data_IF_508632842798
#
_entry.id   IF_508632842798
#
_cell.length_a   1.000
_cell.length_b   1.000
_cell.length_c   1.000
_cell.angle_alpha   90.00
_cell.angle_beta   90.00
_cell.angle_gamma   90.00
#
_symmetry.space_group_name_H-M   'P 1'
#
loop_
_entity.id
_entity.type
_entity.pdbx_description
1 polymer ?
#
# COMPACT_ATOMS: atom_id res chain seq x y z
N UNK A 1 -29.08 -4.09 41.40
CA UNK A 1 -29.05 -3.80 39.54
C UNK A 1 -27.70 -3.08 38.83
N UNK A 2 -26.59 -4.83 38.86
CA UNK A 2 -25.28 -4.79 38.34
C UNK A 2 -25.33 -4.35 36.53
N UNK A 3 -24.79 -3.48 36.22
CA UNK A 3 -24.65 -3.31 34.89
C UNK A 3 -23.61 -3.85 34.23
N UNK A 4 -24.22 -4.55 33.24
CA UNK A 4 -23.81 -5.58 32.35
C UNK A 4 -22.96 -4.15 31.74
N UNK A 5 -21.52 -4.78 31.37
CA UNK A 5 -20.90 -4.21 30.28
C UNK A 5 -20.55 -4.97 29.45
N UNK A 6 -21.36 -4.36 28.20
CA UNK A 6 -21.06 -4.92 27.46
C UNK A 6 -19.45 -4.63 26.59
N UNK A 7 -18.98 -6.10 26.99
CA UNK A 7 -17.67 -5.83 26.13
C UNK A 7 -17.83 -5.72 24.61
N UNK A 8 -16.67 -4.65 24.04
CA UNK A 8 -16.53 -4.28 23.05
C UNK A 8 -16.37 -5.47 21.86
N UNK A 9 -17.63 -6.09 21.45
CA UNK A 9 -17.58 -7.20 20.25
C UNK A 9 -16.54 -6.85 19.36
N UNK A 10 -15.54 -7.41 18.95
CA UNK A 10 -14.61 -7.29 17.82
C UNK A 10 -15.57 -7.67 16.58
N UNK A 11 -15.74 -7.05 15.58
CA UNK A 11 -16.78 -7.03 14.70
C UNK A 11 -16.22 -7.95 12.98
N UNK A 12 -14.56 -7.62 13.19
CA UNK A 12 -13.32 -7.78 11.79
C UNK A 12 -12.56 -7.58 12.29
N UNK A 13 -11.36 -8.97 11.64
CA UNK A 13 -10.00 -8.74 11.63
C UNK A 13 -9.45 -8.62 10.75
N UNK A 14 -8.49 -7.79 10.14
CA UNK A 14 -7.38 -7.99 9.24
C UNK A 14 -6.51 -8.84 9.07
N UNK A 15 -6.25 -9.71 8.18
CA UNK A 15 -4.21 -10.43 7.87
C UNK A 15 -3.76 -10.12 7.07
N UNK A 16 -3.02 -8.52 7.67
CA UNK A 16 -2.23 -8.20 6.12
C UNK A 16 -0.80 -9.31 6.03
N UNK A 17 -0.97 -9.92 4.37
CA UNK A 17 -0.07 -10.94 3.71
C UNK A 17 -0.55 -12.32 4.19
N UNK A 18 -1.76 -12.35 4.78
CA UNK A 18 -2.71 -13.44 5.26
C UNK A 18 -2.79 -14.46 4.42
N UNK A 19 -2.73 -14.62 2.64
CA UNK A 19 -3.12 -15.46 1.97
C UNK A 19 -2.49 -16.71 2.38
N UNK A 20 -1.37 -16.84 2.01
CA UNK A 20 -0.54 -17.96 1.98
C UNK A 20 -0.38 -19.19 3.86
N UNK A 21 -1.52 -18.20 4.81
CA UNK A 21 -1.13 -18.53 6.77
C UNK A 21 -2.59 -19.02 6.48
N UNK A 22 -3.75 -18.85 6.04
CA UNK A 22 -5.00 -18.48 6.34
C UNK A 22 -5.94 -19.66 5.88
N UNK A 23 -5.08 -20.66 5.32
CA UNK A 23 -5.84 -21.87 4.40
C UNK A 23 -7.29 -22.19 5.95
N UNK A 24 -6.71 -22.53 7.37
CA UNK A 24 -7.54 -23.10 8.32
C UNK A 24 -8.54 -22.05 8.91
N UNK A 25 -8.72 -21.03 8.43
CA UNK A 25 -9.38 -19.65 9.32
C UNK A 25 -11.30 -20.27 7.85
N UNK A 26 -12.20 -20.70 8.61
CA UNK A 26 -13.23 -20.82 8.10
C UNK A 26 -13.95 -19.22 8.53
N UNK A 27 -14.38 -18.93 7.12
CA UNK A 27 -15.41 -18.20 7.04
C UNK A 27 -14.58 -16.52 7.10
N UNK A 28 -13.63 -16.61 6.33
CA UNK A 28 -12.52 -15.60 5.84
C UNK A 28 -13.40 -14.58 4.71
N UNK A 29 -13.00 -13.80 4.02
CA UNK A 29 -12.73 -13.15 2.78
C UNK A 29 -11.56 -12.85 2.23
N UNK A 30 -11.00 -13.20 1.38
CA UNK A 30 -9.71 -13.19 0.43
C UNK A 30 -9.64 -12.31 -0.50
N UNK A 31 -9.07 -11.24 -0.51
CA UNK A 31 -7.86 -9.98 -1.33
C UNK A 31 -7.23 -10.22 -1.50
N UNK A 32 -6.90 -10.70 -3.13
CA UNK A 32 -5.64 -10.91 -3.65
C UNK A 32 -5.27 -9.59 -4.34
N UNK A 33 -4.00 -8.81 -3.97
CA UNK A 33 -3.82 -7.80 -4.76
C UNK A 33 -2.70 -8.53 -5.91
N UNK A 34 -3.15 -7.56 -7.25
CA UNK A 34 -2.07 -8.29 -8.03
C UNK A 34 -1.38 -7.09 -9.11
N UNK A 35 -0.38 -7.01 -9.30
CA UNK A 35 0.45 -6.34 -10.25
C UNK A 35 -0.21 -6.09 -11.36
N UNK A 36 -0.32 -4.42 -12.25
CA UNK A 36 -0.76 -4.08 -13.40
C UNK A 36 -0.45 -4.14 -14.13
N UNK A 37 1.41 -3.96 -14.02
CA UNK A 37 2.32 -3.54 -14.85
C UNK A 37 2.89 -4.59 -15.28
N UNK A 38 3.45 -5.74 -14.12
CA UNK A 38 4.07 -6.89 -14.32
C UNK A 38 3.11 -7.82 -14.10
N UNK A 39 2.37 -8.23 -14.37
CA UNK A 39 1.19 -9.71 -13.71
C UNK A 39 2.04 -10.63 -14.33
N UNK A 40 2.25 -11.74 -12.95
CA UNK A 40 2.72 -13.38 -12.43
C UNK A 40 4.11 -12.86 -12.99
N UNK A 41 4.75 -11.92 -13.29
CA UNK A 41 6.19 -12.10 -13.61
C UNK A 41 7.21 -13.34 -14.67
N UNK A 42 7.47 -14.28 -13.95
CA UNK A 42 8.12 -15.09 -14.57
C UNK A 42 7.30 -16.37 -14.81
N UNK A 43 6.39 -16.58 -14.31
CA UNK A 43 4.90 -17.73 -13.50
C UNK A 43 5.83 -18.55 -13.10
N UNK A 44 7.32 -18.62 -12.61
CA UNK A 44 7.93 -19.34 -11.55
C UNK A 44 7.41 -19.77 -10.20
N UNK A 45 7.20 -20.12 -9.08
CA UNK A 45 7.60 -20.31 -7.90
C UNK A 45 8.92 -19.93 -7.21
N UNK A 46 9.06 -19.62 -6.06
CA UNK A 46 10.02 -19.09 -5.68
C UNK A 46 10.75 -20.93 -5.36
N UNK A 47 11.82 -20.36 -5.68
CA UNK A 47 13.28 -19.65 -5.63
C UNK A 47 13.04 -19.41 -7.19
N UNK A 48 12.72 -19.96 -8.18
CA UNK A 48 12.65 -19.48 -9.36
C UNK A 48 12.47 -18.78 -10.08
N UNK A 49 11.22 -18.17 -9.40
CA UNK A 49 10.27 -17.04 -9.66
C UNK A 49 9.39 -16.37 -8.49
N UNK A 50 9.22 -15.20 -8.78
CA UNK A 50 8.52 -14.27 -7.66
C UNK A 50 6.89 -15.18 -7.07
N UNK A 51 6.46 -16.11 -7.89
CA UNK A 51 4.88 -16.64 -7.20
C UNK A 51 5.62 -17.10 -5.77
N UNK A 52 4.89 -17.16 -4.83
CA UNK A 52 4.89 -17.95 -3.12
C UNK A 52 3.98 -18.80 -3.22
N UNK A 53 2.53 -18.80 -4.59
CA UNK A 53 1.74 -19.87 -4.61
C UNK A 53 1.37 -20.03 -6.20
N UNK A 54 0.82 -21.13 -6.75
CA UNK A 54 0.64 -21.33 -8.28
C UNK A 54 -0.72 -20.30 -8.84
N UNK A 55 -1.02 -19.82 -9.47
CA UNK A 55 -2.08 -19.11 -10.31
C UNK A 55 -3.05 -19.83 -9.72
N UNK A 56 -3.76 -21.36 -9.82
CA UNK A 56 -4.63 -21.91 -9.21
C UNK A 56 -5.13 -21.76 -8.12
N UNK A 57 -4.12 -21.09 -7.00
CA UNK A 57 -4.75 -20.11 -5.74
C UNK A 57 -5.54 -19.08 -5.68
N UNK A 58 -5.55 -18.61 -7.05
CA UNK A 58 -6.28 -17.47 -7.21
C UNK A 58 -7.72 -17.78 -6.79
N UNK A 59 -8.26 -19.07 -6.65
CA UNK A 59 -9.83 -19.37 -6.88
C UNK A 59 -10.30 -19.36 -5.45
N UNK A 60 -9.25 -19.00 -4.53
CA UNK A 60 -9.41 -18.88 -3.22
C UNK A 60 -10.02 -17.34 -3.01
N UNK A 61 -9.28 -16.26 -3.80
CA UNK A 61 -9.97 -15.25 -3.63
C UNK A 61 -11.12 -14.56 -4.55
N UNK A 62 -11.96 -14.26 -3.00
CA UNK A 62 -13.07 -13.37 -3.09
C UNK A 62 -13.18 -11.85 -3.97
N UNK A 63 -12.14 -11.29 -3.94
CA UNK A 63 -11.83 -10.00 -4.59
C UNK A 63 -10.60 -9.96 -4.89
N UNK A 64 -10.08 -9.31 -6.12
CA UNK A 64 -8.83 -9.04 -6.91
C UNK A 64 -8.94 -7.58 -7.16
N UNK A 65 -7.90 -6.96 -6.53
CA UNK A 65 -7.36 -5.56 -6.44
C UNK A 65 -6.28 -5.20 -7.39
N UNK A 66 -6.26 -4.37 -8.02
CA UNK A 66 -4.92 -4.18 -9.27
C UNK A 66 -4.54 -2.94 -8.84
N UNK A 67 -3.00 -3.34 -8.23
CA UNK A 67 -2.54 -2.27 -8.02
C UNK A 67 -1.41 -1.80 -8.95
N UNK A 68 -1.22 -0.06 -9.35
CA UNK A 68 -0.53 -0.11 -10.88
C UNK A 68 -1.61 -0.04 -11.56
N UNK A 69 -2.54 -0.20 -11.99
CA UNK A 69 -3.58 -0.21 -13.60
C UNK A 69 -3.86 0.91 -14.10
N UNK A 70 -3.48 1.88 -13.83
CA UNK A 70 -3.60 3.69 -14.24
C UNK A 70 -2.24 3.20 -14.79
N UNK A 71 -1.06 2.25 -14.61
CA UNK A 71 0.50 2.12 -15.57
C UNK A 71 0.58 1.22 -16.49
N UNK A 72 -0.51 0.22 -16.04
CA UNK A 72 -0.81 -1.50 -16.83
C UNK A 72 -0.75 -0.58 -18.86
N UNK A 73 -0.38 -1.80 -19.33
CA UNK A 73 -0.98 -1.88 -20.69
C UNK A 73 -2.20 -2.70 -20.65
N UNK A 74 -2.74 -2.37 -21.73
CA UNK A 74 -3.79 -3.45 -22.30
C UNK A 74 -3.87 -4.83 -22.04
N UNK A 75 -2.23 -5.31 -22.69
CA UNK A 75 -2.17 -6.54 -22.80
C UNK A 75 -1.67 -7.39 -21.44
N UNK A 76 -1.02 -6.60 -20.20
CA UNK A 76 -1.21 -6.93 -19.12
C UNK A 76 -2.57 -6.65 -18.63
N UNK A 77 -3.38 -6.33 -18.66
CA UNK A 77 -5.20 -6.15 -18.11
C UNK A 77 -5.22 -7.37 -18.61
N UNK A 78 -5.32 -7.70 -20.01
CA UNK A 78 -5.99 -9.04 -20.89
C UNK A 78 -5.17 -10.59 -20.09
N UNK A 79 -4.23 -9.75 -19.52
CA UNK A 79 -3.77 -11.59 -19.09
C UNK A 79 -3.76 -11.76 -18.03
N UNK A 80 -4.34 -10.32 -17.34
CA UNK A 80 -5.06 -10.80 -15.86
C UNK A 80 -6.20 -11.40 -16.07
N UNK A 81 -7.10 -10.61 -16.43
CA UNK A 81 -8.51 -11.34 -16.76
C UNK A 81 -8.95 -12.14 -17.70
N UNK A 82 -8.10 -13.22 -17.80
CA UNK A 82 -7.94 -14.03 -18.95
C UNK A 82 -7.46 -15.19 -17.82
N UNK A 83 -6.86 -14.84 -16.90
CA UNK A 83 -6.32 -16.02 -16.16
C UNK A 83 -7.41 -15.93 -14.67
N UNK A 84 -8.04 -14.70 -14.63
CA UNK A 84 -9.19 -14.59 -13.35
C UNK A 84 -10.61 -14.72 -13.83
N UNK A 85 -10.92 -15.11 -15.57
CA UNK A 85 -11.98 -15.77 -16.05
C UNK A 85 -12.22 -17.51 -15.73
N UNK A 86 -10.62 -17.70 -15.18
CA UNK A 86 -10.83 -19.27 -14.77
C UNK A 86 -11.38 -19.29 -13.17
N UNK A 87 -11.91 -17.99 -12.21
CA UNK A 87 -11.88 -17.70 -11.15
C UNK A 87 -13.32 -17.28 -10.46
N UNK A 88 -13.70 -17.40 -10.14
CA UNK A 88 -15.35 -17.55 -9.77
C UNK A 88 -15.98 -15.92 -9.77
N UNK A 89 -15.12 -14.77 -9.42
CA UNK A 89 -15.63 -13.65 -8.62
C UNK A 89 -14.76 -12.46 -9.26
N UNK A 90 -14.86 -11.55 -9.93
CA UNK A 90 -13.95 -10.70 -10.10
C UNK A 90 -14.73 -9.50 -10.08
N UNK A 91 -14.14 -8.54 -9.43
CA UNK A 91 -13.71 -6.91 -9.22
C UNK A 91 -13.13 -6.44 -9.33
N UNK A 92 -12.63 -5.99 -10.92
CA UNK A 92 -11.23 -5.03 -10.94
C UNK A 92 -11.09 -3.76 -10.07
N UNK A 93 -10.72 -3.15 -9.45
CA UNK A 93 -9.85 -1.59 -8.97
C UNK A 93 -9.25 -1.79 -9.37
N UNK A 94 -8.62 -0.66 -9.50
CA UNK A 94 -6.90 -0.13 -10.10
C UNK A 94 -7.24 1.05 -9.11
N UNK A 95 -5.73 0.39 -8.21
CA UNK A 95 -5.12 1.80 -7.30
C UNK A 95 -4.20 2.97 -8.10
N UNK A 96 -4.51 3.66 -8.09
CA UNK A 96 -3.13 4.76 -8.60
C UNK A 96 -2.17 4.72 -7.74
N UNK A 97 -1.10 4.81 -7.60
CA UNK A 97 0.32 4.88 -6.99
C UNK A 97 0.29 6.07 -6.48
N UNK A 98 -0.02 7.00 -6.96
CA UNK A 98 0.11 8.72 -6.23
C UNK A 98 -0.66 9.72 -6.66
N UNK A 99 -1.23 9.71 -5.13
CA UNK A 99 -1.70 10.90 -4.68
C UNK A 99 -0.64 10.69 -3.24
N UNK A 100 0.64 11.90 -4.08
CA UNK A 100 1.64 12.32 -2.61
C UNK A 100 0.92 13.80 -2.03
N UNK A 101 0.63 13.17 -0.78
CA UNK A 101 -0.05 14.24 0.35
C UNK A 101 1.67 14.07 1.05
N UNK A 102 2.22 15.46 1.03
CA UNK A 102 3.41 16.27 1.91
C UNK A 102 3.34 16.61 3.25
N UNK A 103 3.07 16.40 4.26
CA UNK A 103 2.77 16.86 5.44
C UNK A 103 4.21 16.95 6.31
N UNK A 104 4.30 18.48 6.63
CA UNK A 104 5.16 18.87 7.49
C UNK A 104 4.47 18.92 8.86
N UNK A 105 5.85 18.80 9.88
CA UNK A 105 5.40 18.61 11.28
C UNK A 105 4.94 19.63 12.15
N UNK A 106 4.39 20.88 11.03
CA UNK A 106 4.44 22.40 12.08
C UNK A 106 3.18 22.85 10.98
N UNK A 107 2.71 22.29 9.80
CA UNK A 107 1.62 22.90 9.09
C UNK A 107 1.55 22.03 7.81
N UNK A 108 -0.07 21.70 7.83
CA UNK A 108 -0.82 21.23 6.60
C UNK A 108 -0.48 21.68 5.64
N UNK A 109 0.54 21.83 4.75
CA UNK A 109 0.52 22.80 3.02
C UNK A 109 -0.88 22.15 2.74
N UNK A 110 -2.01 23.51 2.33
CA UNK A 110 -3.07 23.31 1.06
C UNK A 110 -2.47 23.39 -0.23
N UNK A 111 -2.84 22.14 -1.14
CA UNK A 111 -2.17 22.40 -2.57
C UNK A 111 -1.12 21.55 -3.30
N UNK A 112 -1.54 20.29 -3.30
CA UNK A 112 -0.36 19.68 -4.42
C UNK A 112 0.25 20.56 -5.71
N UNK A 113 0.70 21.32 -5.43
CA UNK A 113 1.39 21.92 -6.93
C UNK A 113 2.98 21.35 -6.66
N UNK A 114 3.45 20.09 -7.48
CA UNK A 114 4.33 19.58 -7.80
C UNK A 114 5.56 20.72 -7.28
N UNK A 115 6.08 20.02 -6.02
CA UNK A 115 7.69 20.56 -6.24
C UNK A 115 8.32 20.40 -6.96
N UNK A 116 8.43 22.05 -6.84
CA UNK A 116 9.67 22.34 -8.61
C UNK A 116 10.98 22.43 -8.04
N UNK A 117 11.66 20.78 -7.07
CA UNK A 117 12.62 20.90 -6.73
C UNK A 117 13.58 21.07 -7.95
N UNK A 118 14.56 21.92 -7.28
CA UNK A 118 15.68 22.47 -8.71
C UNK A 118 16.61 21.20 -8.60
N UNK A 119 16.81 20.56 -7.26
CA UNK A 119 17.25 19.40 -7.96
C UNK A 119 16.99 18.20 -6.32
N UNK A 120 16.91 17.30 -6.97
CA UNK A 120 16.66 16.07 -6.23
C UNK A 120 17.76 14.84 -5.43
N UNK A 121 17.99 15.25 -4.61
CA UNK A 121 19.44 14.37 -4.15
C UNK A 121 18.79 12.73 -3.38
N UNK A 122 19.00 11.52 -3.79
CA UNK A 122 18.20 10.40 -3.10
C UNK A 122 19.49 9.57 -2.36
N UNK A 123 18.70 9.16 -1.29
CA UNK A 123 19.74 8.40 -0.37
C UNK A 123 18.84 6.76 0.20
N UNK A 124 19.37 5.84 -0.38
CA UNK A 124 18.51 4.21 -0.56
C UNK A 124 18.85 3.83 1.00
N UNK A 125 18.12 3.55 1.21
CA UNK A 125 18.61 2.13 2.38
C UNK A 125 17.63 0.76 2.24
N UNK A 126 18.44 -0.02 3.04
CA UNK A 126 18.06 -1.74 2.82
C UNK A 126 16.61 -1.45 3.24
N UNK A 127 15.63 -2.50 2.52
CA UNK A 127 14.08 -2.74 3.53
C UNK A 127 14.77 -2.72 4.88
N UNK A 128 13.47 -2.17 5.71
CA UNK A 128 13.81 -2.72 7.34
C UNK A 128 15.15 -1.82 7.93
N UNK A 129 15.46 -0.96 7.18
CA UNK A 129 16.76 0.11 8.13
C UNK A 129 16.24 0.42 9.42
N UNK A 130 17.24 0.46 10.27
CA UNK A 130 16.59 1.41 11.70
C UNK A 130 17.71 2.42 11.83
N UNK A 131 17.63 3.66 11.45
CA UNK A 131 18.32 4.63 11.69
C UNK A 131 19.10 4.56 12.92
N UNK A 132 20.34 5.02 12.42
CA UNK A 132 21.25 5.20 13.63
C UNK A 132 21.74 6.84 14.09
N UNK A 133 22.14 7.23 14.74
CA UNK A 133 22.90 8.37 15.11
C UNK A 133 23.83 8.47 14.14
N UNK A 134 25.13 8.08 13.64
CA UNK A 134 25.76 7.88 12.49
C UNK A 134 25.08 8.10 11.08
N UNK A 135 24.04 7.82 10.70
CA UNK A 135 22.99 7.75 9.21
C UNK A 135 23.04 9.55 9.65
N UNK A 136 22.20 10.05 10.77
CA UNK A 136 21.76 11.32 10.67
C UNK A 136 22.63 12.29 10.39
N UNK A 137 24.25 11.94 10.99
CA UNK A 137 25.46 12.64 10.88
C UNK A 137 25.58 12.67 9.48
N UNK A 138 25.39 11.81 8.88
CA UNK A 138 26.05 11.80 7.46
C UNK A 138 24.85 12.37 6.83
N UNK A 139 23.68 12.21 7.00
CA UNK A 139 22.61 12.83 6.06
C UNK A 139 22.88 14.46 6.41
N UNK A 140 22.73 14.75 7.68
CA UNK A 140 23.06 16.43 8.05
C UNK A 140 24.31 16.81 7.38
N UNK A 141 25.64 16.13 7.17
CA UNK A 141 27.12 16.51 6.15
C UNK A 141 26.44 16.95 4.98
N UNK A 142 25.63 16.27 4.50
CA UNK A 142 25.44 16.09 2.72
C UNK A 142 24.50 17.45 2.69
N UNK A 143 23.35 17.31 3.37
CA UNK A 143 22.54 18.28 3.45
C UNK A 143 23.20 19.61 3.35
N UNK A 144 24.46 19.84 4.54
CA UNK A 144 25.34 20.98 4.43
C UNK A 144 25.73 21.35 3.48
N UNK A 145 26.45 20.35 2.68
CA UNK A 145 27.16 20.28 1.15
C UNK A 145 25.96 20.67 0.44
N UNK A 146 25.00 20.53 0.41
CA UNK A 146 24.08 20.76 -0.71
C UNK A 146 23.75 22.77 -0.53
N UNK A 147 23.16 22.68 0.53
CA UNK A 147 23.06 24.29 0.98
C UNK A 147 23.88 25.00 0.44
N UNK A 148 25.69 24.96 0.74
CA UNK A 148 26.35 25.84 0.23
C UNK A 148 26.60 25.32 -1.41
N UNK A 149 26.02 24.39 -2.13
CA UNK A 149 26.29 24.62 -3.32
C UNK A 149 24.98 24.94 -4.20
N UNK A 150 23.63 25.34 -3.58
CA UNK A 150 22.76 25.11 -4.29
C UNK A 150 22.07 26.78 -3.80
N UNK A 151 22.74 27.32 -2.52
CA UNK A 151 22.37 28.05 -1.60
C UNK A 151 21.29 28.76 -1.31
N UNK A 152 20.59 27.14 -0.88
CA UNK A 152 19.00 27.16 -0.38
C UNK A 152 19.31 26.37 0.33
N UNK A 153 18.22 26.86 1.32
CA UNK A 153 17.88 25.61 2.44
C UNK A 153 17.34 24.04 2.16
N UNK A 154 18.14 22.97 2.26
CA UNK A 154 17.35 22.25 1.95
C UNK A 154 16.32 21.38 2.62
N UNK A 155 15.01 20.41 1.64
CA UNK A 155 14.38 20.08 2.72
C UNK A 155 14.75 18.43 2.28
N UNK A 156 14.26 17.62 3.42
CA UNK A 156 14.22 16.44 4.03
C UNK A 156 13.05 15.76 3.75
N UNK A 157 12.68 14.88 2.66
CA UNK A 157 11.54 13.75 2.48
C UNK A 157 12.11 12.54 3.22
N UNK A 158 11.31 12.31 3.90
CA UNK A 158 11.32 10.75 4.20
C UNK A 158 9.54 9.69 3.99
N UNK A 159 9.54 8.25 3.51
CA UNK A 159 8.25 7.87 3.71
C UNK A 159 7.79 7.71 4.91
N UNK A 160 6.66 7.87 4.72
CA UNK A 160 5.50 7.57 5.99
C UNK A 160 6.23 6.06 6.79
N UNK A 161 6.60 4.72 6.51
CA UNK A 161 7.04 3.44 6.67
C UNK A 161 9.11 3.83 7.01
N UNK A 162 9.32 4.96 6.91
CA UNK A 162 10.74 4.97 7.69
C UNK A 162 10.28 6.35 8.84
N UNK A 163 9.51 7.40 9.08
CA UNK A 163 9.13 8.15 9.76
C UNK A 163 8.64 7.51 10.81
N UNK A 164 7.88 6.38 11.11
CA UNK A 164 7.14 5.53 12.29
C UNK A 164 7.92 4.48 12.93
N UNK A 165 9.05 4.22 12.04
CA UNK A 165 9.89 3.40 12.53
C UNK A 165 10.91 4.05 13.70
N UNK A 166 11.24 5.70 13.55
CA UNK A 166 11.81 5.95 14.27
C UNK A 166 11.60 7.95 14.45
N UNK A 167 10.47 8.09 14.95
CA UNK A 167 10.40 9.25 14.76
C UNK A 167 11.29 10.13 15.57
N UNK A 168 11.17 10.09 16.86
CA UNK A 168 12.62 10.66 17.48
C UNK A 168 13.94 10.96 17.24
N UNK A 169 14.55 9.82 16.32
CA UNK A 169 15.72 9.98 15.73
C UNK A 169 16.05 11.03 14.60
N UNK A 170 14.79 11.58 13.91
CA UNK A 170 14.61 12.42 12.99
C UNK A 170 14.72 13.74 13.49
N UNK A 171 13.89 13.83 14.56
CA UNK A 171 14.16 15.32 15.50
C UNK A 171 15.79 15.91 15.33
N UNK A 172 16.84 15.13 15.15
CA UNK A 172 18.31 15.07 15.03
C UNK A 172 18.70 16.32 13.65
N UNK A 173 17.99 16.07 12.79
CA UNK A 173 17.58 16.76 11.53
C UNK A 173 17.56 18.34 11.56
N UNK A 174 16.98 19.13 12.65
CA UNK A 174 17.13 20.28 13.06
C UNK A 174 18.63 21.32 12.86
N UNK A 175 18.53 22.24 12.09
CA UNK A 175 17.61 22.94 11.85
C UNK A 175 16.94 22.51 10.19
N UNK A 176 17.36 21.73 9.63
CA UNK A 176 16.24 21.00 8.30
C UNK A 176 14.62 21.00 8.84
N UNK A 177 14.22 21.19 7.66
CA UNK A 177 12.57 20.82 7.45
C UNK A 177 12.94 19.01 7.05
N UNK A 178 12.25 18.15 7.58
CA UNK A 178 11.73 17.13 7.45
C UNK A 178 10.64 17.15 7.11
N UNK A 179 9.98 16.14 5.82
CA UNK A 179 8.73 16.22 5.20
C UNK A 179 8.69 14.89 5.37
N UNK A 180 7.25 14.45 5.53
CA UNK A 180 6.96 12.56 5.57
C UNK A 180 5.83 12.96 4.34
N UNK A 181 6.29 11.82 3.26
CA UNK A 181 5.64 11.79 2.46
C UNK A 181 4.37 10.50 2.18
N UNK A 182 3.24 11.24 2.42
CA UNK A 182 2.30 10.03 2.93
C UNK A 182 1.46 9.83 1.73
N UNK A 183 0.94 9.07 1.12
CA UNK A 183 0.11 7.92 0.08
C UNK A 183 -1.09 7.81 0.25
N UNK A 184 -2.03 8.68 -0.47
CA UNK A 184 -3.55 8.30 -0.15
C UNK A 184 -3.77 6.91 -1.11
N UNK A 185 -4.50 6.08 -0.49
CA UNK A 185 -5.28 4.66 -1.59
C UNK A 185 -6.26 5.74 -2.30
N UNK A 186 -6.16 5.87 -4.06
CA UNK A 186 -7.52 5.87 -3.96
C UNK A 186 -8.01 4.57 -4.85
N UNK A 187 -9.26 4.42 -5.22
CA UNK A 187 -10.36 3.48 -5.98
C UNK A 187 -10.48 4.54 -6.95
N UNK A 188 -9.73 3.79 -8.23
CA UNK A 188 -10.12 4.44 -9.33
C UNK A 188 -11.30 3.31 -10.27
N UNK A 189 -12.44 4.05 -10.75
CA UNK A 189 -13.53 3.43 -11.22
C UNK A 189 -12.33 2.53 -12.60
N UNK A 190 -13.21 1.67 -13.17
CA UNK A 190 -12.88 0.73 -14.27
C UNK A 190 -13.94 -0.54 -14.60
N UNK A 191 -14.73 -0.36 -15.80
CA UNK A 191 -15.37 -1.66 -16.17
C UNK A 191 -16.81 -1.58 -15.59
N UNK A 192 -17.35 -0.44 -15.38
CA UNK A 192 -18.73 -0.17 -13.94
C UNK A 192 -18.37 -0.64 -12.68
N UNK A 193 -17.12 -0.73 -12.37
CA UNK A 193 -16.76 -0.94 -10.96
C UNK A 193 -16.29 0.16 -10.28
N UNK A 194 -16.86 0.76 -9.31
CA UNK A 194 -16.26 1.86 -8.67
C UNK A 194 -16.40 1.61 -7.13
N UNK A 195 -15.75 2.20 -6.67
CA UNK A 195 -15.16 2.64 -4.80
C UNK A 195 -16.66 1.89 -4.15
N UNK A 196 -18.03 2.74 -4.57
CA UNK A 196 -19.55 2.13 -3.92
C UNK A 196 -19.16 0.97 -4.25
N UNK A 197 -19.23 0.37 -5.50
CA UNK A 197 -19.57 -1.18 -6.03
C UNK A 197 -18.89 -2.13 -5.36
N UNK A 198 -17.81 -1.31 -4.60
CA UNK A 198 -16.40 -2.09 -3.99
C UNK A 198 -16.93 -2.55 -2.48
N UNK A 199 -17.43 -1.38 -2.18
CA UNK A 199 -17.70 -1.03 -0.64
C UNK A 199 -19.44 -2.73 -0.57
N UNK A 200 -20.15 -1.97 -1.61
CA UNK A 200 -21.08 -2.93 -1.83
C UNK A 200 -21.12 -4.31 -2.02
N UNK A 201 -20.10 -5.09 -2.79
CA UNK A 201 -19.53 -6.37 -2.66
C UNK A 201 -19.21 -7.13 -1.35
N UNK A 202 -18.31 -5.84 -0.54
CA UNK A 202 -17.70 -6.01 0.55
C UNK A 202 -18.51 -6.61 1.76
N UNK A 203 -19.37 -5.53 1.51
CA UNK A 203 -20.61 -6.04 2.67
C UNK A 203 -21.32 -7.20 2.67
N UNK A 204 -21.62 -7.41 1.13
CA UNK A 204 -22.85 -8.70 0.83
C UNK A 204 -21.88 -9.90 1.02
N UNK A 205 -20.60 -9.86 0.68
CA UNK A 205 -19.69 -10.90 1.49
C UNK A 205 -19.37 -11.02 2.77
N UNK A 206 -19.31 -10.17 3.86
CA UNK A 206 -19.52 -10.09 5.31
C UNK A 206 -20.81 -10.95 5.60
N UNK A 207 -21.76 -10.58 5.16
CA UNK A 207 -23.14 -10.68 5.47
C UNK A 207 -23.60 -12.30 5.40
N UNK A 208 -22.75 -12.54 3.52
CA UNK A 208 -23.03 -13.90 3.77
C UNK A 208 -22.30 -14.84 4.77
N UNK A 209 -21.13 -14.55 4.80
CA UNK A 209 -20.19 -15.34 5.57
C UNK A 209 -20.76 -14.86 7.03
N UNK A 210 -20.93 -14.28 7.41
CA UNK A 210 -21.84 -13.96 9.00
C UNK A 210 -23.11 -15.14 9.19
N UNK A 211 -24.01 -15.29 8.47
CA UNK A 211 -25.31 -15.79 8.07
C UNK A 211 -24.70 -17.02 8.08
N UNK A 212 -23.35 -17.62 8.10
CA UNK A 212 -23.44 -19.02 7.69
C UNK A 212 -24.03 -19.67 6.01
N UNK A 213 -24.13 -18.68 5.33
CA UNK A 213 -24.96 -18.81 3.89
C UNK A 213 -23.99 -19.31 2.79
N UNK A 214 -24.06 -20.56 2.37
CA UNK A 214 -23.21 -21.17 1.13
C UNK A 214 -22.79 -19.81 0.29
N UNK A 215 -21.51 -19.32 -0.29
CA UNK A 215 -21.43 -18.83 -1.41
C UNK A 215 -22.28 -19.09 -2.57
N UNK A 216 -22.69 -17.92 -3.30
CA UNK A 216 -23.59 -18.14 -4.13
C UNK A 216 -22.86 -18.44 -5.86
#
# INVERSE_FOLDING_TARGET
MGSNSESDKIGAAILDDGMQTAFELVGNIEIVMVNGMNPWGNKKLLPLGPLREPLAALCRADIVVLHHADLADNENINAIESTLQKSKNLCLFSSPEWLLRIFSKSKTLPGIERIGALHVDRLDFSDHHLFQIKDIESIRMRLHILQAKFGSKPVVIFTEKDYYREPEILKHLDPFEVLVLCSELQIVPRKGHTEVSYQDLLRRLLEAKASGVNKP
#
